data_IF_060385697249
#
_entry.id   IF_060385697249
#
_cell.length_a   1.000
_cell.length_b   1.000
_cell.length_c   1.000
_cell.angle_alpha   90.00
_cell.angle_beta   90.00
_cell.angle_gamma   90.00
#
_symmetry.space_group_name_H-M   'P 1'
#
loop_
_entity.id
_entity.type
_entity.pdbx_description
1 polymer ?
#
# COMPACT_ATOMS: atom_id res chain seq x y z
N UNK A 1 0.58 2.00 4.68
CA UNK A 1 0.89 3.49 4.65
C UNK A 1 1.68 4.14 5.77
N UNK A 2 1.59 3.64 7.12
CA UNK A 2 1.97 4.12 8.15
C UNK A 2 3.52 3.48 8.68
N UNK A 3 3.53 2.27 8.15
CA UNK A 3 4.72 1.70 8.24
C UNK A 3 6.02 2.57 7.16
N UNK A 4 5.07 2.54 5.80
CA UNK A 4 5.83 3.34 4.53
C UNK A 4 6.28 4.62 5.03
N UNK A 5 5.42 5.14 5.51
CA UNK A 5 6.06 6.91 6.26
C UNK A 5 6.72 7.07 6.95
N UNK A 6 6.30 6.18 8.53
CA UNK A 6 7.79 5.89 9.36
C UNK A 6 9.36 5.03 8.74
N UNK A 7 9.23 4.08 7.85
CA UNK A 7 10.25 3.88 6.86
C UNK A 7 11.05 5.11 6.20
N UNK A 8 9.97 5.47 5.07
CA UNK A 8 10.69 6.81 4.80
C UNK A 8 11.37 8.25 5.73
N UNK A 9 10.46 8.18 6.55
CA UNK A 9 11.18 9.55 7.86
C UNK A 9 12.04 8.72 8.07
N UNK A 10 12.33 7.58 8.74
CA UNK A 10 13.51 6.60 8.99
C UNK A 10 14.85 7.31 8.33
N UNK A 11 14.73 6.49 6.43
CA UNK A 11 15.76 6.36 5.95
C UNK A 11 15.78 8.30 5.12
N UNK A 12 15.02 8.89 5.28
CA UNK A 12 15.61 10.34 5.14
C UNK A 12 15.72 11.56 6.18
N UNK A 13 15.10 11.61 7.45
CA UNK A 13 15.66 12.40 8.29
C UNK A 13 16.31 11.98 9.39
N UNK A 14 16.58 10.22 9.75
CA UNK A 14 17.69 9.93 10.52
C UNK A 14 18.96 9.28 9.80
N UNK A 15 19.64 9.95 10.56
CA UNK A 15 21.56 9.31 10.77
C UNK A 15 21.77 8.11 11.47
N UNK A 16 22.11 7.64 10.17
CA UNK A 16 22.96 5.94 10.98
C UNK A 16 23.15 5.12 10.03
N UNK A 17 24.03 4.12 10.11
CA UNK A 17 24.13 3.52 9.83
C UNK A 17 24.10 2.44 8.33
N UNK A 18 24.26 2.46 7.72
CA UNK A 18 23.24 1.20 6.69
C UNK A 18 21.99 1.48 5.99
N UNK A 19 22.05 3.13 6.41
CA UNK A 19 20.85 3.48 5.27
C UNK A 19 20.51 3.60 4.30
N UNK A 20 21.49 3.93 2.95
CA UNK A 20 21.55 3.59 1.93
C UNK A 20 21.43 1.98 1.37
N UNK A 21 21.96 1.43 2.35
CA UNK A 21 21.74 -0.19 2.22
C UNK A 21 20.47 -0.79 2.46
N UNK A 22 20.01 -0.28 3.23
CA UNK A 22 18.40 -0.85 3.50
C UNK A 22 17.48 -0.26 2.31
N UNK A 23 17.66 0.91 2.41
CA UNK A 23 17.22 1.25 1.01
C UNK A 23 17.33 1.07 -0.42
N UNK A 24 18.34 0.17 -0.93
CA UNK A 24 19.05 -0.55 -1.51
C UNK A 24 18.04 -1.44 -1.66
N UNK A 25 18.13 -2.23 -0.61
CA UNK A 25 17.46 -3.46 -0.41
C UNK A 25 15.76 -3.31 -0.70
N UNK A 26 15.24 -2.51 0.05
CA UNK A 26 14.16 -1.91 -0.75
C UNK A 26 13.62 -2.15 -2.04
N UNK A 27 14.57 -1.22 -2.70
CA UNK A 27 14.45 -1.26 -4.17
C UNK A 27 14.68 -2.56 -4.74
N UNK A 28 16.00 -3.33 -4.30
CA UNK A 28 15.75 -4.95 -4.50
C UNK A 28 14.33 -5.80 -4.73
N UNK A 29 13.52 -5.65 -3.83
CA UNK A 29 12.67 -6.04 -3.28
C UNK A 29 11.90 -6.05 -4.05
N UNK A 30 11.58 -4.94 -4.91
CA UNK A 30 10.47 -4.09 -5.87
C UNK A 30 10.67 -5.33 -7.51
N UNK A 31 12.08 -5.39 -7.38
CA UNK A 31 12.28 -5.82 -8.42
C UNK A 31 11.93 -7.95 -8.59
N UNK A 32 11.66 -8.35 -7.04
CA UNK A 32 11.40 -9.55 -7.24
C UNK A 32 9.69 -9.81 -7.62
N UNK A 33 9.69 -10.52 -8.07
CA UNK A 33 8.04 -11.42 -8.94
C UNK A 33 7.57 -11.61 -7.55
N UNK A 34 6.16 -10.97 -7.26
CA UNK A 34 5.39 -11.69 -6.40
C UNK A 34 4.85 -12.76 -6.68
N UNK A 35 4.94 -13.63 -7.26
CA UNK A 35 4.43 -15.06 -7.60
C UNK A 35 5.41 -16.03 -7.08
N UNK A 36 6.99 -15.59 -7.04
CA UNK A 36 8.08 -16.31 -6.35
C UNK A 36 8.16 -16.30 -5.28
N UNK A 37 7.21 -15.19 -4.26
CA UNK A 37 7.51 -15.21 -3.05
C UNK A 37 5.87 -15.44 -2.70
N UNK A 38 4.97 -15.98 -3.30
CA UNK A 38 3.47 -16.50 -3.07
C UNK A 38 4.14 -17.88 -2.34
N UNK A 39 4.49 -18.84 -2.51
CA UNK A 39 4.24 -20.21 -1.46
C UNK A 39 5.23 -19.78 -0.30
N UNK A 40 6.50 -19.96 -0.55
CA UNK A 40 7.12 -19.01 0.71
C UNK A 40 5.92 -18.50 1.86
N UNK A 41 5.44 -17.52 1.08
CA UNK A 41 4.64 -16.22 2.50
C UNK A 41 3.27 -17.11 2.57
N UNK A 42 2.85 -18.17 1.76
CA UNK A 42 1.54 -18.98 2.01
C UNK A 42 2.19 -20.22 3.22
N UNK A 43 3.44 -21.07 2.79
CA UNK A 43 3.92 -22.13 4.02
C UNK A 43 4.18 -21.03 5.24
N UNK A 44 4.47 -19.88 5.65
CA UNK A 44 4.55 -19.20 6.77
C UNK A 44 3.82 -18.86 7.17
N UNK A 45 2.16 -18.12 6.51
CA UNK A 45 1.35 -17.89 7.24
C UNK A 45 0.50 -19.66 7.97
N UNK A 46 0.47 -20.22 7.31
CA UNK A 46 -0.03 -22.03 7.36
C UNK A 46 1.14 -22.41 8.68
N UNK A 47 2.28 -22.28 8.40
CA UNK A 47 3.15 -22.48 9.74
C UNK A 47 2.54 -21.65 11.07
N UNK A 48 2.55 -20.27 10.89
CA UNK A 48 1.47 -19.44 12.01
C UNK A 48 0.33 -19.65 12.28
N UNK A 49 -0.56 -20.72 11.65
CA UNK A 49 -1.93 -20.97 12.50
C UNK A 49 -2.64 -19.65 11.44
N UNK A 50 -2.06 -18.77 10.92
CA UNK A 50 -3.01 -17.89 10.48
C UNK A 50 -3.90 -17.66 9.25
N UNK A 51 -4.22 -18.88 8.58
CA UNK A 51 -5.11 -19.29 7.65
C UNK A 51 -6.45 -18.64 8.14
N UNK A 52 -7.41 -18.96 6.77
CA UNK A 52 -8.84 -18.49 7.46
C UNK A 52 -8.82 -17.63 8.20
N UNK A 53 -7.88 -16.19 8.49
CA UNK A 53 -8.51 -15.07 9.20
C UNK A 53 -7.84 -13.71 8.57
N UNK A 54 -8.54 -12.82 9.02
CA UNK A 54 -7.27 -11.44 8.57
C UNK A 54 -6.53 -11.36 8.72
N UNK A 55 -5.30 -11.84 9.88
CA UNK A 55 -4.40 -11.37 9.88
C UNK A 55 -3.53 -11.96 9.08
N UNK A 56 -4.07 -13.37 8.19
CA UNK A 56 -3.10 -13.36 7.11
C UNK A 56 -3.68 -13.24 5.56
N UNK A 57 -4.88 -12.41 5.91
CA UNK A 57 -4.93 -11.69 4.79
C UNK A 57 -4.58 -9.65 4.52
N UNK A 58 -4.21 -9.42 5.94
CA UNK A 58 -3.85 -8.17 6.20
C UNK A 58 -2.05 -7.96 6.55
N UNK A 59 -1.30 -8.47 7.53
CA UNK A 59 0.02 -8.71 8.03
C UNK A 59 0.80 -8.74 6.90
N UNK A 60 0.72 -10.03 5.68
CA UNK A 60 1.74 -9.85 4.95
C UNK A 60 1.88 -8.89 3.83
N UNK A 61 0.75 -7.74 4.21
CA UNK A 61 1.04 -6.43 2.78
C UNK A 61 1.25 -5.28 4.22
N UNK A 62 1.33 -4.94 5.24
CA UNK A 62 1.92 -4.34 5.89
C UNK A 62 3.03 -3.25 5.42
N UNK A 63 4.27 -4.54 5.04
CA UNK A 63 5.23 -3.55 4.66
C UNK A 63 5.11 -3.47 3.48
N UNK A 64 5.20 -2.41 2.67
CA UNK A 64 5.60 -2.30 0.99
C UNK A 64 6.26 -1.08 0.51
N UNK A 65 7.56 -2.48 -0.05
CA UNK A 65 8.85 -1.53 -0.34
C UNK A 65 8.37 -0.58 -1.38
N UNK A 66 7.50 -0.42 -1.99
CA UNK A 66 7.22 0.78 -2.72
C UNK A 66 6.51 2.03 -2.47
N UNK A 67 5.55 1.72 -1.52
CA UNK A 67 5.44 2.46 -0.06
C UNK A 67 6.61 3.15 0.44
N UNK A 68 7.37 2.47 0.76
CA UNK A 68 8.74 2.91 1.42
C UNK A 68 9.25 4.20 0.24
N UNK A 69 9.26 3.76 -0.88
CA UNK A 69 10.36 4.11 -1.96
C UNK A 69 9.52 5.50 -2.22
N UNK A 70 8.50 5.52 -2.66
CA UNK A 70 7.63 6.90 -2.96
C UNK A 70 7.73 7.59 -1.93
N UNK A 71 7.95 7.23 -0.77
CA UNK A 71 7.49 8.29 0.58
C UNK A 71 8.72 8.75 0.58
N UNK A 72 9.81 8.11 0.70
CA UNK A 72 11.06 8.62 0.66
C UNK A 72 11.82 9.46 -0.34
N UNK A 73 11.27 9.15 -1.50
CA UNK A 73 11.53 9.90 -2.73
C UNK A 73 10.45 11.64 -2.56
N UNK A 74 9.47 11.10 -2.02
CA UNK A 74 8.19 12.33 -1.92
C UNK A 74 9.20 13.56 -0.64
N UNK A 75 9.42 12.72 0.13
CA UNK A 75 10.25 13.15 1.48
C UNK A 75 11.73 13.72 1.48
N UNK A 76 12.29 13.57 0.20
CA UNK A 76 13.34 14.38 -0.21
C UNK A 76 13.04 15.12 -0.26
N UNK A 77 11.75 16.02 -1.33
CA UNK A 77 11.67 17.07 -2.13
C UNK A 77 10.89 17.91 -1.02
N UNK A 78 10.81 17.62 0.07
CA UNK A 78 10.63 18.86 1.30
C UNK A 78 11.67 19.52 1.91
N UNK A 79 11.88 20.61 2.20
CA UNK A 79 12.53 21.46 2.21
C UNK A 79 13.72 21.13 3.72
N UNK A 80 14.59 21.40 3.95
CA UNK A 80 15.17 20.89 5.27
C UNK A 80 14.58 22.05 6.18
N UNK A 81 14.45 23.09 5.67
CA UNK A 81 14.19 24.21 6.81
C UNK A 81 13.21 24.07 7.69
N UNK A 82 12.21 23.19 7.09
CA UNK A 82 10.65 23.04 7.63
C UNK A 82 10.98 21.93 9.40
N UNK A 83 12.17 21.00 8.94
CA UNK A 83 12.87 20.18 10.33
C UNK A 83 13.35 21.20 10.80
N UNK A 84 14.43 21.69 10.57
CA UNK A 84 15.41 22.67 11.10
C UNK A 84 14.58 23.47 12.42
N UNK A 85 13.71 24.12 11.74
CA UNK A 85 12.91 25.15 12.34
C UNK A 85 12.21 24.00 13.49
N UNK A 86 11.24 23.44 13.06
CA UNK A 86 11.01 22.54 14.26
C UNK A 86 12.13 21.88 15.41
N UNK A 87 13.24 21.72 14.95
CA UNK A 87 14.27 21.30 15.77
C UNK A 87 14.15 22.19 16.77
N UNK A 88 14.25 23.77 16.08
CA UNK A 88 14.97 24.99 17.23
C UNK A 88 13.85 24.99 18.05
N UNK A 89 12.53 24.63 17.29
CA UNK A 89 11.28 24.93 18.70
C UNK A 89 11.22 23.88 19.64
N UNK A 90 12.50 22.95 19.64
CA UNK A 90 12.23 21.46 20.76
C UNK A 90 11.88 20.37 19.94
N UNK A 91 11.21 20.12 18.82
CA UNK A 91 10.86 19.23 18.61
C UNK A 91 11.30 18.01 18.23
N UNK A 92 11.33 16.84 19.37
CA UNK A 92 11.40 15.76 18.81
C UNK A 92 10.92 15.01 17.02
N UNK A 93 12.18 13.70 17.30
CA UNK A 93 11.66 13.26 15.84
C UNK A 93 10.05 12.60 15.92
N UNK A 94 9.01 12.02 16.90
CA UNK A 94 8.05 11.90 16.55
C UNK A 94 7.08 13.01 16.44
N UNK A 95 7.39 14.55 16.92
CA UNK A 95 7.08 15.46 16.89
C UNK A 95 6.63 16.13 15.37
N UNK A 96 7.92 15.41 14.96
CA UNK A 96 8.44 16.36 13.67
C UNK A 96 7.58 15.42 12.25
N UNK A 97 8.50 14.15 12.41
CA UNK A 97 6.93 13.01 11.86
C UNK A 97 5.55 13.17 11.96
N UNK A 98 4.80 13.59 13.47
CA UNK A 98 3.66 14.03 13.24
C UNK A 98 3.04 15.42 12.22
N UNK A 99 3.65 16.35 13.20
CA UNK A 99 3.51 17.88 13.11
C UNK A 99 4.16 18.52 11.42
N UNK A 100 5.39 17.91 10.80
CA UNK A 100 6.27 18.33 9.48
C UNK A 100 5.47 17.17 8.40
N UNK A 101 6.11 16.24 8.71
CA UNK A 101 6.11 15.11 7.56
C UNK A 101 5.05 14.78 7.07
N UNK A 102 4.28 14.07 8.07
CA UNK A 102 3.15 13.49 7.96
C UNK A 102 2.00 14.78 7.26
N UNK A 103 1.76 15.93 7.41
CA UNK A 103 0.65 16.98 6.63
C UNK A 103 1.49 16.88 5.85
N UNK A 104 3.00 17.07 5.63
CA UNK A 104 3.54 17.96 4.42
C UNK A 104 3.18 16.83 3.43
N UNK A 105 3.04 15.95 3.58
CA UNK A 105 2.94 14.20 2.86
C UNK A 105 1.51 13.79 2.67
N UNK A 106 0.36 14.60 2.98
CA UNK A 106 -0.48 14.47 2.43
C UNK A 106 -1.13 14.02 1.02
N UNK A 107 -0.61 14.68 0.05
CA UNK A 107 -0.56 14.44 -0.79
C UNK A 107 -0.33 13.30 -1.59
N UNK A 108 1.13 12.94 -1.39
CA UNK A 108 1.68 11.74 -1.33
C UNK A 108 1.32 10.05 -0.91
N UNK A 109 0.69 10.24 0.70
CA UNK A 109 0.09 9.81 0.86
C UNK A 109 -1.08 9.04 0.17
N UNK A 110 -1.55 9.99 -0.05
CA UNK A 110 -3.54 10.29 -0.67
C UNK A 110 -3.16 9.29 -1.96
N UNK A 111 -2.22 9.31 -2.65
CA UNK A 111 -1.98 8.64 -3.75
C UNK A 111 -1.76 7.49 -4.02
N UNK A 112 -0.94 6.99 -2.50
CA UNK A 112 -0.12 5.90 -2.04
C UNK A 112 -1.47 4.94 -1.35
N UNK A 113 -2.34 5.82 -0.66
CA UNK A 113 -3.18 5.09 -0.55
C UNK A 113 -4.20 4.59 -1.12
N UNK A 114 -4.89 5.44 -2.15
CA UNK A 114 -5.05 4.57 -3.27
C UNK A 114 -5.13 3.45 -4.16
N UNK A 115 -3.54 3.57 -4.04
CA UNK A 115 -2.37 2.62 -5.16
C UNK A 115 -2.95 1.57 -4.14
N UNK A 116 -2.43 1.69 -2.66
CA UNK A 116 -2.72 0.40 -2.12
C UNK A 116 -3.91 -0.36 -1.87
N UNK A 117 -5.04 0.93 -1.86
CA UNK A 117 -6.68 0.13 -1.15
C UNK A 117 -6.84 -0.43 -3.10
N UNK A 118 -6.75 0.05 -4.31
CA UNK A 118 -7.13 -0.50 -5.95
C UNK A 118 -6.59 -1.94 -5.93
N UNK A 119 -4.88 -1.83 -4.88
CA UNK A 119 -4.54 -3.34 -4.92
C UNK A 119 -5.19 -4.45 -4.50
N UNK A 120 -5.39 -3.68 -2.94
CA UNK A 120 -6.11 -5.05 -1.79
C UNK A 120 -7.25 -5.58 -2.34
N UNK A 121 -7.93 -4.52 -2.77
CA UNK A 121 -9.44 -4.79 -3.00
C UNK A 121 -9.61 -5.47 -4.39
N UNK A 122 -8.69 -5.37 -5.20
CA UNK A 122 -8.90 -6.38 -6.38
C UNK A 122 -7.88 -7.29 -6.80
N UNK A 123 -7.39 -7.55 -5.46
CA UNK A 123 -6.56 -9.29 -5.16
C UNK A 123 -7.55 -10.23 -4.92
N UNK A 124 -7.23 -10.99 -5.78
CA UNK A 124 -7.99 -12.80 -5.89
C UNK A 124 -7.17 -13.63 -5.43
N UNK A 125 -5.91 -13.78 -6.24
CA UNK A 125 -5.18 -14.95 -6.28
C UNK A 125 -4.59 -15.08 -4.47
N UNK A 126 -4.53 -14.48 -3.83
CA UNK A 126 -3.67 -14.55 -2.20
C UNK A 126 -4.94 -14.81 -1.35
N UNK A 127 -6.13 -14.08 -1.25
CA UNK A 127 -7.65 -14.07 -0.47
C UNK A 127 -8.12 -15.95 -0.72
N UNK A 128 -7.98 -16.27 -2.42
CA UNK A 128 -8.41 -17.01 -2.80
C UNK A 128 -7.64 -18.35 -1.92
N UNK A 129 -6.33 -18.43 -1.85
CA UNK A 129 -5.69 -19.87 -1.37
C UNK A 129 -5.32 -19.81 0.34
N UNK A 130 -5.87 -18.38 1.11
CA UNK A 130 -5.55 -17.91 2.49
C UNK A 130 -6.69 -18.69 3.32
N UNK A 131 -7.88 -18.14 2.52
CA UNK A 131 -9.21 -18.26 3.19
C UNK A 131 -10.45 -19.35 2.96
N UNK A 132 -11.24 -20.01 3.91
CA UNK A 132 -11.56 -20.88 3.82
C UNK A 132 -12.80 -21.22 3.77
N UNK A 133 -13.42 -20.38 4.86
CA UNK A 133 -15.19 -20.57 5.20
C UNK A 133 -15.76 -18.86 4.51
N UNK A 134 -16.85 -19.33 4.52
CA UNK A 134 -17.96 -18.50 3.46
C UNK A 134 -17.62 -16.90 3.96
N UNK A 135 -17.41 -16.84 5.08
CA UNK A 135 -17.01 -15.30 6.08
C UNK A 135 -15.74 -14.48 5.67
N UNK A 136 -14.99 -15.89 5.49
CA UNK A 136 -13.64 -14.75 5.05
C UNK A 136 -13.66 -14.45 3.73
N UNK A 137 -14.43 -15.10 2.91
CA UNK A 137 -13.92 -14.65 1.37
C UNK A 137 -14.69 -13.13 0.79
N UNK A 138 -13.63 -12.87 0.01
CA UNK A 138 -13.41 -11.70 -0.45
C UNK A 138 -14.65 -11.76 -1.62
N UNK A 139 -15.03 -10.60 -2.02
CA UNK A 139 -15.75 -9.41 -3.11
C UNK A 139 -15.61 -10.19 -4.54
N UNK A 140 -14.02 -10.00 -4.43
CA UNK A 140 -13.42 -10.86 -5.96
C UNK A 140 -13.95 -11.90 -5.90
N UNK A 141 -13.77 -12.85 -4.78
CA UNK A 141 -14.13 -14.24 -4.73
C UNK A 141 -15.38 -14.99 -4.81
N UNK A 142 -16.15 -14.40 -4.31
CA UNK A 142 -17.64 -14.20 -4.73
C UNK A 142 -18.27 -13.87 -5.87
N UNK A 143 -17.64 -12.95 -6.80
CA UNK A 143 -18.03 -12.85 -7.83
C UNK A 143 -17.49 -13.94 -8.71
N UNK A 144 -16.33 -14.43 -8.86
CA UNK A 144 -16.14 -15.99 -9.14
C UNK A 144 -16.78 -16.87 -9.14
N UNK A 145 -17.27 -17.04 -7.91
CA UNK A 145 -18.15 -18.45 -7.76
C UNK A 145 -19.49 -18.18 -8.72
N UNK A 146 -20.20 -16.97 -8.80
CA UNK A 146 -20.91 -16.24 -9.31
C UNK A 146 -20.92 -16.77 -10.79
N UNK A 147 -19.91 -16.80 -11.40
CA UNK A 147 -19.22 -16.83 -12.60
C UNK A 147 -19.20 -18.87 -13.18
N UNK A 148 -18.67 -19.21 -11.76
CA UNK A 148 -18.63 -20.69 -12.27
C UNK A 148 -19.99 -21.54 -11.76
N UNK A 149 -20.89 -21.08 -11.22
CA UNK A 149 -22.34 -21.68 -11.64
C UNK A 149 -22.72 -22.68 -12.66
N UNK A 150 -22.70 -23.71 -12.59
CA UNK A 150 -23.21 -24.93 -13.82
C UNK A 150 -24.06 -24.01 -15.18
N UNK A 151 -24.91 -22.93 -15.06
CA UNK A 151 -25.47 -22.17 -15.82
C UNK A 151 -25.48 -20.84 -15.31
N UNK A 152 -24.04 -20.55 -16.23
CA UNK A 152 -23.96 -19.04 -15.77
C UNK A 152 -24.89 -17.69 -16.19
N UNK A 153 -25.43 -17.33 -15.29
CA UNK A 153 -26.75 -16.37 -15.29
C UNK A 153 -25.95 -14.87 -15.57
N UNK A 154 -25.48 -14.87 -16.91
CA UNK A 154 -24.64 -13.13 -17.17
C UNK A 154 -24.72 -12.21 -16.78
N UNK A 155 -26.38 -12.04 -16.67
CA UNK A 155 -26.91 -10.73 -16.30
C UNK A 155 -26.47 -10.45 -14.46
N UNK A 156 -26.82 -11.88 -14.02
CA UNK A 156 -26.57 -11.80 -12.20
C UNK A 156 -24.47 -11.45 -12.38
N UNK A 157 -23.99 -12.06 -12.98
CA UNK A 157 -22.31 -11.90 -12.93
C UNK A 157 -22.15 -10.75 -13.22
N UNK A 158 -22.57 -9.72 -14.26
CA UNK A 158 -21.96 -8.33 -14.34
C UNK A 158 -23.47 -7.63 -13.31
N UNK A 159 -24.38 -7.53 -12.59
CA UNK A 159 -24.92 -7.14 -11.79
C UNK A 159 -23.36 -7.01 -10.40
N UNK A 160 -23.07 -8.17 -10.00
CA UNK A 160 -22.21 -8.43 -9.49
C UNK A 160 -20.17 -7.38 -9.45
N UNK A 161 -20.04 -8.04 -10.81
CA UNK A 161 -18.78 -7.15 -11.27
C UNK A 161 -19.17 -5.90 -11.18
N UNK A 162 -20.72 -4.93 -11.21
CA UNK A 162 -20.46 -3.50 -11.15
C UNK A 162 -20.49 -3.43 -9.88
N UNK A 163 -21.24 -3.96 -8.92
CA UNK A 163 -21.51 -4.01 -7.20
C UNK A 163 -19.67 -3.52 -6.87
N UNK A 164 -18.86 -4.53 -7.17
CA UNK A 164 -17.54 -5.24 -6.63
C UNK A 164 -16.69 -3.87 -7.55
N UNK A 165 -17.18 -3.17 -8.15
CA UNK A 165 -16.01 -2.10 -9.57
C UNK A 165 -16.52 -0.57 -8.24
N UNK A 166 -17.73 -0.39 -8.27
CA UNK A 166 -17.51 1.22 -7.41
C UNK A 166 -16.45 1.47 -6.39
N UNK A 167 -16.42 0.73 -5.76
CA UNK A 167 -15.19 0.64 -4.26
C UNK A 167 -14.09 1.72 -5.02
N UNK A 168 -13.41 0.57 -5.74
CA UNK A 168 -12.37 0.84 -6.52
C UNK A 168 -12.39 2.22 -8.08
N UNK A 169 -13.76 2.59 -8.29
CA UNK A 169 -14.04 3.60 -8.82
C UNK A 169 -13.72 4.69 -7.87
N UNK A 170 -14.67 4.47 -6.66
CA UNK A 170 -14.54 5.87 -5.49
C UNK A 170 -13.51 5.63 -5.36
N UNK A 171 -12.70 4.91 -4.90
CA UNK A 171 -11.27 5.66 -4.93
C UNK A 171 -10.57 6.29 -5.96
N UNK A 172 -10.50 6.06 -6.69
CA UNK A 172 -10.03 6.20 -7.86
C UNK A 172 -10.34 7.51 -8.10
N UNK A 173 -11.63 8.25 -7.81
CA UNK A 173 -12.05 9.50 -8.36
C UNK A 173 -11.90 10.06 -6.99
N UNK A 174 -11.57 10.06 -5.88
CA UNK A 174 -11.22 10.82 -4.86
C UNK A 174 -9.56 10.75 -5.03
N UNK A 175 -9.12 9.81 -5.50
CA UNK A 175 -7.52 10.23 -5.61
C UNK A 175 -7.22 10.62 -6.78
N UNK A 176 -7.81 10.89 -8.06
CA UNK A 176 -7.34 11.74 -9.25
C UNK A 176 -6.67 12.66 -9.17
N UNK A 177 -7.18 13.92 -8.19
CA UNK A 177 -6.67 14.95 -8.45
C UNK A 177 -5.46 14.97 -7.35
N UNK A 178 -5.00 13.68 -6.46
CA UNK A 178 -4.28 13.93 -6.06
C UNK A 178 -2.99 13.24 -6.95
N UNK A 179 -2.98 12.31 -7.79
CA UNK A 179 -2.50 11.77 -8.83
C UNK A 179 -1.98 12.92 -9.54
N UNK A 180 -2.65 13.96 -10.01
CA UNK A 180 -2.56 15.01 -11.22
C UNK A 180 -1.57 16.09 -10.78
N UNK A 181 -1.71 16.63 -9.19
CA UNK A 181 -0.44 17.36 -8.31
C UNK A 181 0.22 16.65 -8.16
N UNK A 182 0.70 15.25 -7.89
CA UNK A 182 1.91 14.25 -7.33
C UNK A 182 3.11 14.28 -8.95
N UNK A 183 1.99 13.86 -10.56
CA UNK A 183 2.47 13.88 -11.55
C UNK A 183 3.45 15.48 -12.30
N UNK A 184 2.77 16.08 -11.59
CA UNK A 184 2.42 17.91 -11.90
C UNK A 184 3.92 18.35 -11.41
N UNK A 185 4.18 17.51 -9.96
CA UNK A 185 5.69 17.66 -9.14
C UNK A 185 6.65 17.34 -10.01
N UNK A 186 6.36 16.08 -10.49
CA UNK A 186 7.61 15.11 -10.79
C UNK A 186 7.93 15.32 -11.99
N UNK A 187 7.10 16.53 -12.90
CA UNK A 187 7.05 16.79 -14.36
C UNK A 187 8.15 18.19 -14.37
N UNK A 188 7.53 18.61 -13.17
CA UNK A 188 8.41 20.57 -13.55
C UNK A 188 9.84 20.10 -13.11
N UNK A 189 10.32 19.68 -13.84
CA UNK A 189 12.25 19.95 -13.80
C UNK A 189 12.48 20.32 -15.47
N UNK A 190 12.30 21.12 -16.24
CA UNK A 190 12.84 21.74 -17.16
C UNK A 190 12.45 23.23 -17.27
#
# INVERSE_FOLDING_TARGET
LLTSLLAAYALTRLRFRGRELLFGLAIALLLVPGEVTFLPLYLLVDRLGWLDSYLALTVPFLASPLGVFLLRQFLKTVPEDYFDAARIDGAGHWQMLRHVALPLSAPALGALAALTFIGAWNMYLWPLVVTKSREMQTAQIAVNFILNEEVARWNVVAAAAILVLLPTLIAFLLAQRAFVRGIAMGGLKG
#
